data_IF_544789740255
#
_entry.id   IF_544789740255
#
_cell.length_a   1.000
_cell.length_b   1.000
_cell.length_c   1.000
_cell.angle_alpha   90.00
_cell.angle_beta   90.00
_cell.angle_gamma   90.00
#
_symmetry.space_group_name_H-M   'P 1'
#
loop_
_entity.id
_entity.type
_entity.pdbx_description
1 polymer ?
#
# COMPACT_ATOMS: atom_id res chain seq x y z
N UNK A 1 21.93 -6.44 -15.22
CA UNK A 1 22.41 -7.20 -14.05
C UNK A 1 22.91 -6.05 -13.26
N UNK A 2 23.97 -4.80 -13.91
CA UNK A 2 24.75 -4.31 -12.66
C UNK A 2 24.08 -3.44 -11.93
N UNK A 3 22.89 -2.69 -12.75
CA UNK A 3 22.02 -1.57 -12.56
C UNK A 3 20.98 -2.07 -11.52
N UNK A 4 20.53 -2.99 -11.59
CA UNK A 4 19.67 -3.91 -10.17
C UNK A 4 20.69 -3.80 -8.92
N UNK A 5 21.93 -4.43 -8.67
CA UNK A 5 22.79 -4.59 -7.55
C UNK A 5 22.78 -3.66 -7.13
N UNK A 6 23.42 -2.28 -7.98
CA UNK A 6 23.24 -1.22 -7.38
C UNK A 6 22.02 -0.24 -6.82
N UNK A 7 21.05 -0.67 -7.26
CA UNK A 7 19.97 -0.45 -6.47
C UNK A 7 19.30 -0.86 -5.48
N UNK A 8 19.79 -2.30 -5.38
CA UNK A 8 19.41 -3.06 -4.24
C UNK A 8 20.41 -2.15 -3.08
N UNK A 9 21.51 -2.32 -3.50
CA UNK A 9 22.27 -1.51 -2.04
C UNK A 9 21.79 -0.39 -1.81
N UNK A 10 21.99 1.00 -2.62
CA UNK A 10 20.93 1.67 -2.36
C UNK A 10 20.08 1.71 -0.97
N UNK A 11 19.26 0.35 -1.52
CA UNK A 11 18.09 0.12 -0.46
C UNK A 11 18.64 -0.21 1.01
N UNK A 12 19.41 -1.37 0.77
CA UNK A 12 19.86 -1.84 2.27
C UNK A 12 20.86 -0.46 3.11
N UNK A 13 21.50 0.24 2.07
CA UNK A 13 22.40 1.75 2.70
C UNK A 13 21.09 2.50 3.26
N UNK A 14 20.26 2.64 2.68
CA UNK A 14 18.79 3.70 3.64
C UNK A 14 18.51 2.79 4.68
N UNK A 15 18.18 1.57 4.79
CA UNK A 15 17.44 0.77 5.65
C UNK A 15 18.51 1.11 6.91
N UNK A 16 20.13 1.03 6.63
CA UNK A 16 21.06 0.87 7.74
C UNK A 16 21.21 2.27 8.22
N UNK A 17 21.29 3.53 7.23
CA UNK A 17 20.74 4.79 7.57
C UNK A 17 19.33 5.02 8.61
N UNK A 18 18.71 3.92 8.58
CA UNK A 18 17.35 4.31 9.33
C UNK A 18 16.52 5.30 8.78
N UNK A 19 16.59 4.96 7.19
CA UNK A 19 16.20 6.52 6.09
C UNK A 19 15.14 5.44 5.20
N UNK A 20 14.54 4.17 5.43
CA UNK A 20 13.83 3.53 4.43
C UNK A 20 12.74 2.97 4.97
N UNK A 21 11.75 3.95 3.82
CA UNK A 21 10.42 3.52 3.88
C UNK A 21 9.70 2.39 2.91
N UNK A 22 8.51 1.57 3.23
CA UNK A 22 8.16 0.27 2.58
C UNK A 22 7.10 0.12 2.34
N UNK A 23 6.36 1.29 0.96
CA UNK A 23 5.00 1.32 0.39
C UNK A 23 4.76 -0.60 0.29
N UNK A 24 3.32 -0.19 1.25
CA UNK A 24 2.75 -2.15 1.05
C UNK A 24 1.34 -1.89 0.09
N UNK A 25 1.77 -2.73 -0.75
CA UNK A 25 -0.17 -2.57 -1.46
C UNK A 25 -0.55 -3.87 -1.28
N UNK A 26 -1.67 -3.96 -2.00
CA UNK A 26 -3.00 -5.13 -2.20
C UNK A 26 -2.03 -6.61 -2.49
N UNK A 27 -1.23 -6.21 -3.17
CA UNK A 27 -0.18 -7.85 -3.69
C UNK A 27 -0.08 -8.45 -2.50
N UNK A 28 0.86 -7.44 -2.09
CA UNK A 28 0.96 -8.35 -0.13
C UNK A 28 -0.18 -9.18 0.38
N UNK A 29 -0.81 -8.22 0.46
CA UNK A 29 -2.11 -8.90 1.19
C UNK A 29 -2.66 -10.26 0.77
N UNK A 30 -2.64 -10.56 -0.73
CA UNK A 30 -2.54 -11.58 -1.59
C UNK A 30 -1.83 -12.71 -1.14
N UNK A 31 -0.91 -12.98 -0.78
CA UNK A 31 -0.19 -13.93 -0.51
C UNK A 31 -0.44 -14.90 0.65
N UNK A 32 -1.58 -13.95 1.71
CA UNK A 32 -2.72 -14.58 3.07
C UNK A 32 -3.73 -15.21 2.09
N UNK A 33 -3.78 -15.28 0.61
CA UNK A 33 -5.09 -16.42 0.37
C UNK A 33 -4.80 -17.59 0.58
N UNK A 34 -5.58 -18.69 1.13
CA UNK A 34 -5.47 -20.13 1.12
C UNK A 34 -6.59 -20.66 1.96
N UNK A 35 -6.70 -22.19 1.03
CA UNK A 35 -7.88 -22.71 1.20
C UNK A 35 -9.53 -21.41 1.13
N UNK A 36 -10.35 -21.71 1.70
CA UNK A 36 -11.40 -20.44 1.26
C UNK A 36 -11.27 -18.92 1.61
N UNK A 37 -10.04 -18.27 1.90
CA UNK A 37 -9.68 -17.21 2.23
C UNK A 37 -9.15 -16.67 1.07
N UNK A 38 -9.81 -15.67 0.78
CA UNK A 38 -9.84 -14.79 -0.63
C UNK A 38 -10.15 -13.26 -0.43
N UNK A 39 -8.42 -12.88 -0.49
CA UNK A 39 -8.68 -11.50 -1.20
C UNK A 39 -9.51 -10.37 -1.85
N UNK A 40 -10.45 -9.51 -1.62
CA UNK A 40 -11.36 -9.39 -2.44
C UNK A 40 -10.41 -9.07 -3.56
N UNK A 41 -11.45 -8.70 -4.86
CA UNK A 41 -10.83 -7.85 -5.96
C UNK A 41 -11.47 -7.09 -6.13
N UNK A 42 -11.22 -5.57 -6.66
CA UNK A 42 -11.82 -4.07 -6.53
C UNK A 42 -13.09 -4.85 -7.77
N UNK A 43 -12.89 -5.38 -8.69
CA UNK A 43 -13.61 -5.73 -9.72
C UNK A 43 -14.90 -6.28 -9.13
N UNK A 44 -14.72 -6.99 -8.30
CA UNK A 44 -15.66 -7.84 -7.44
C UNK A 44 -16.81 -6.99 -6.60
N UNK A 45 -15.96 -6.25 -5.71
CA UNK A 45 -16.65 -5.45 -4.99
C UNK A 45 -17.52 -4.28 -6.04
N UNK A 46 -16.84 -3.69 -6.57
CA UNK A 46 -17.74 -2.94 -7.75
C UNK A 46 -18.81 -3.28 -8.25
N UNK A 47 -18.60 -3.94 -9.00
CA UNK A 47 -19.56 -5.19 -9.65
C UNK A 47 -21.33 -5.37 -8.93
N UNK A 48 -20.65 -5.91 -7.65
CA UNK A 48 -21.53 -5.75 -6.56
C UNK A 48 -21.99 -4.73 -5.93
N UNK A 49 -21.54 -3.17 -6.06
CA UNK A 49 -22.24 -2.44 -5.95
C UNK A 49 -23.20 -1.75 -7.05
N UNK A 50 -22.52 -1.87 -8.55
CA UNK A 50 -23.34 -1.61 -9.50
C UNK A 50 -25.12 -2.19 -9.12
N UNK A 51 -24.24 -3.80 -9.17
CA UNK A 51 -25.62 -4.17 -9.01
C UNK A 51 -26.96 -4.20 -7.97
N UNK A 52 -26.44 -3.71 -6.67
CA UNK A 52 -27.14 -2.91 -5.66
C UNK A 52 -27.93 -1.70 -6.06
N UNK A 53 -26.69 -1.17 -6.45
CA UNK A 53 -27.21 0.56 -7.37
C UNK A 53 -28.47 0.37 -8.34
N UNK A 54 -28.81 -0.63 -8.95
CA UNK A 54 -29.27 -1.67 -10.24
C UNK A 54 -28.91 -0.22 -11.66
N UNK A 55 -27.44 0.09 -11.53
CA UNK A 55 -26.70 1.03 -12.68
C UNK A 55 -25.99 -0.71 -13.77
N UNK A 56 -26.16 -0.15 -14.96
CA UNK A 56 -25.85 -1.20 -16.08
C UNK A 56 -24.10 -0.49 -15.95
N UNK A 57 -23.74 0.21 -16.53
CA UNK A 57 -22.51 0.88 -17.00
C UNK A 57 -22.62 2.12 -15.97
N UNK A 58 -21.18 2.25 -15.44
CA UNK A 58 -20.35 3.11 -14.69
C UNK A 58 -18.43 2.70 -14.42
N UNK A 59 -18.18 3.74 -15.24
CA UNK A 59 -16.74 3.24 -14.96
C UNK A 59 -15.55 3.91 -13.88
N UNK A 60 -16.02 4.66 -13.36
CA UNK A 60 -15.68 5.31 -12.22
C UNK A 60 -16.02 4.48 -10.66
N UNK A 61 -15.07 4.21 -10.20
CA UNK A 61 -15.26 3.45 -9.22
C UNK A 61 -15.60 4.32 -7.87
N UNK A 62 -14.49 5.53 -7.48
CA UNK A 62 -15.11 6.53 -6.54
C UNK A 62 -16.74 7.59 -6.68
N UNK A 63 -17.25 7.41 -7.94
CA UNK A 63 -18.20 7.70 -8.08
C UNK A 63 -19.68 6.24 -7.80
N UNK A 64 -18.80 5.16 -8.16
CA UNK A 64 -20.16 4.51 -8.02
C UNK A 64 -19.93 4.09 -6.56
N UNK A 65 -18.97 4.36 -5.29
CA UNK A 65 -18.82 4.34 -4.28
C UNK A 65 -19.37 5.56 -3.17
N UNK A 66 -19.71 6.75 -3.93
CA UNK A 66 -20.15 7.73 -3.84
C UNK A 66 -21.62 7.37 -3.43
N UNK A 67 -22.33 6.63 -4.97
CA UNK A 67 -24.06 6.79 -5.32
C UNK A 67 -24.19 5.67 -4.20
N UNK A 68 -23.15 4.79 -4.18
CA UNK A 68 -23.65 3.75 -3.02
C UNK A 68 -24.00 4.45 -1.35
N UNK A 69 -23.27 5.16 -0.99
CA UNK A 69 -23.25 5.94 0.29
C UNK A 69 -24.04 6.84 0.31
N UNK A 70 -24.61 7.57 -0.57
CA UNK A 70 -25.87 8.56 -0.51
C UNK A 70 -26.86 8.06 -0.81
N UNK A 71 -27.19 6.68 -1.36
CA UNK A 71 -28.15 5.67 -1.75
C UNK A 71 -28.49 4.93 -0.48
N UNK A 72 -27.59 4.24 0.30
CA UNK A 72 -27.88 3.47 1.38
C UNK A 72 -27.45 3.64 2.70
N UNK A 73 -26.72 5.10 2.80
CA UNK A 73 -26.16 5.58 3.79
C UNK A 73 -25.16 4.83 4.82
N UNK A 74 -24.44 5.72 5.15
CA UNK A 74 -22.85 5.50 6.10
C UNK A 74 -23.03 3.87 6.31
N UNK A 75 -23.72 3.46 7.64
CA UNK A 75 -23.90 2.28 8.28
C UNK A 75 -24.01 0.68 7.18
N UNK A 76 -24.90 1.09 6.01
CA UNK A 76 -24.59 -0.02 5.04
C UNK A 76 -23.70 0.26 3.64
N UNK A 77 -23.22 1.45 4.05
CA UNK A 77 -21.69 1.09 3.18
C UNK A 77 -20.50 0.96 3.81
N UNK A 78 -20.58 1.21 5.01
CA UNK A 78 -19.24 -0.09 5.89
C UNK A 78 -19.82 -1.40 5.90
N UNK A 79 -20.83 -1.60 6.55
CA UNK A 79 -20.82 -3.15 6.31
C UNK A 79 -21.19 -3.87 5.10
N UNK A 80 -21.31 -3.11 3.87
CA UNK A 80 -21.31 -3.33 2.56
C UNK A 80 -19.87 -4.00 2.41
N UNK A 81 -18.72 -3.04 2.23
CA UNK A 81 -17.50 -2.92 2.18
C UNK A 81 -16.76 -4.20 2.98
N UNK A 82 -16.63 -4.38 4.30
CA UNK A 82 -16.23 -4.92 5.14
C UNK A 82 -16.98 -6.51 5.33
N UNK A 83 -18.23 -6.78 4.32
CA UNK A 83 -18.32 -8.24 3.80
C UNK A 83 -17.52 -8.42 2.91
N UNK A 84 -16.77 -7.85 2.13
CA UNK A 84 -15.74 -8.26 0.76
C UNK A 84 -14.50 -9.03 1.79
N UNK A 85 -14.12 -8.29 2.64
CA UNK A 85 -12.76 -8.25 3.70
C UNK A 85 -12.74 -9.62 4.09
N UNK A 86 -12.41 -11.01 4.06
CA UNK A 86 -12.61 -12.05 5.68
C UNK A 86 -11.54 -11.29 6.79
N UNK A 87 -12.55 -11.99 7.90
CA UNK A 87 -11.84 -11.84 9.03
C UNK A 87 -10.63 -13.02 9.47
N UNK A 88 -10.06 -12.48 10.56
CA UNK A 88 -9.13 -13.09 10.73
C UNK A 88 -7.87 -13.61 9.78
N UNK A 89 -7.60 -12.91 8.72
CA UNK A 89 -6.63 -13.46 7.63
C UNK A 89 -5.60 -13.86 7.89
N UNK A 90 -4.67 -14.29 8.36
CA UNK A 90 -3.52 -14.96 8.83
C UNK A 90 -1.82 -14.18 7.97
N UNK A 91 -1.34 -13.58 8.64
CA UNK A 91 0.15 -12.64 8.06
C UNK A 91 0.71 -14.20 7.56
N UNK A 92 1.66 -13.62 6.65
CA UNK A 92 2.76 -14.78 5.82
C UNK A 92 3.73 -14.28 6.16
N UNK A 93 5.27 -15.29 5.63
CA UNK A 93 6.55 -15.09 6.05
C UNK A 93 6.81 -13.79 4.90
N UNK A 94 6.05 -13.29 3.83
CA UNK A 94 5.95 -11.81 3.37
C UNK A 94 5.98 -11.14 4.60
N UNK A 95 5.05 -10.49 5.29
CA UNK A 95 4.91 -9.62 6.23
C UNK A 95 6.04 -9.89 7.25
N UNK A 96 6.54 -10.64 7.62
CA UNK A 96 7.22 -11.21 8.69
C UNK A 96 8.92 -10.71 8.40
N UNK A 97 9.19 -10.95 6.68
CA UNK A 97 10.15 -10.64 6.30
C UNK A 97 10.10 -8.54 6.31
N UNK A 98 8.53 -8.22 5.78
CA UNK A 98 9.03 -6.80 5.99
C UNK A 98 9.25 -6.20 6.96
N UNK A 99 9.33 -6.42 8.38
CA UNK A 99 9.62 -6.21 9.80
C UNK A 99 10.73 -6.79 9.94
N UNK A 100 11.58 -8.18 9.85
CA UNK A 100 12.70 -8.35 10.09
C UNK A 100 13.58 -7.46 9.30
N UNK A 101 13.32 -6.90 7.92
CA UNK A 101 13.86 -5.85 7.06
C UNK A 101 14.29 -4.48 8.63
N UNK A 102 13.27 -4.81 9.01
CA UNK A 102 13.11 -3.54 10.15
C UNK A 102 13.20 -1.76 9.74
N UNK A 103 12.57 -1.23 8.56
CA UNK A 103 12.53 0.12 8.01
C UNK A 103 11.50 0.76 8.96
N UNK A 104 12.13 2.37 8.98
CA UNK A 104 11.67 3.32 9.51
C UNK A 104 10.29 3.40 9.53
N UNK A 105 9.48 3.06 8.45
CA UNK A 105 8.56 3.54 8.29
C UNK A 105 7.88 2.03 7.20
N UNK A 106 6.49 1.73 7.49
CA UNK A 106 5.79 0.84 6.72
C UNK A 106 4.62 1.71 6.54
N UNK A 107 3.85 2.20 5.26
CA UNK A 107 2.69 2.97 4.72
C UNK A 107 2.17 1.82 3.84
N UNK A 108 1.30 2.32 3.79
CA UNK A 108 -0.30 0.81 3.17
C UNK A 108 -1.21 2.05 3.08
N UNK A 109 -2.01 1.41 1.38
CA UNK A 109 -3.30 2.09 1.43
C UNK A 109 -4.46 0.87 1.70
N UNK A 110 -3.70 -0.67 2.20
CA UNK A 110 -4.82 -1.58 2.20
C UNK A 110 -5.67 -1.37 3.76
N UNK A 111 -6.90 -2.03 3.80
CA UNK A 111 -7.83 -1.81 4.61
C UNK A 111 -7.85 -3.16 6.18
N UNK A 112 -7.33 -4.09 5.18
CA UNK A 112 -6.95 -5.22 6.05
C UNK A 112 -6.17 -5.11 7.25
N UNK A 113 -6.48 -6.00 8.36
CA UNK A 113 -5.73 -5.57 9.21
C UNK A 113 -4.10 -6.71 9.45
N UNK A 114 -3.82 -7.31 8.70
CA UNK A 114 -2.75 -8.25 8.35
C UNK A 114 -1.50 -7.58 8.97
N UNK A 115 -0.94 -6.71 8.66
CA UNK A 115 0.43 -5.78 8.72
C UNK A 115 0.29 -5.88 10.63
N UNK A 116 -0.89 -5.14 11.34
CA UNK A 116 -1.57 -5.06 12.39
C UNK A 116 -1.12 -6.79 13.03
N UNK A 117 -2.09 -7.03 12.77
CA UNK A 117 -1.75 -8.62 13.73
C UNK A 117 -0.55 -9.32 13.73
N UNK A 118 0.45 -9.17 12.57
CA UNK A 118 2.07 -9.10 12.28
C UNK A 118 2.65 -8.41 13.64
N UNK A 119 2.21 -7.25 13.46
CA UNK A 119 2.60 -6.36 14.50
C UNK A 119 2.44 -6.62 16.35
N UNK A 120 1.11 -7.09 16.28
CA UNK A 120 0.58 -7.59 17.14
C UNK A 120 1.21 -8.79 18.27
N UNK A 121 1.09 -9.94 16.86
CA UNK A 121 1.47 -11.35 17.54
C UNK A 121 2.97 -11.14 17.87
N UNK A 122 4.00 -10.98 17.52
CA UNK A 122 5.23 -10.74 16.99
C UNK A 122 6.21 -9.82 17.95
N UNK A 123 4.90 -9.11 18.53
CA UNK A 123 5.68 -7.54 19.18
C UNK A 123 6.81 -7.30 18.49
N UNK A 124 6.60 -6.66 17.43
CA UNK A 124 7.29 -5.60 16.69
C UNK A 124 7.07 -4.28 17.25
N UNK A 125 8.47 -3.44 17.37
CA UNK A 125 8.24 -2.24 17.60
C UNK A 125 8.08 -1.23 17.04
N UNK A 126 6.39 -1.07 16.53
CA UNK A 126 6.00 -0.09 15.24
C UNK A 126 4.50 0.38 16.37
N UNK A 127 4.51 1.61 16.08
CA UNK A 127 3.05 1.87 16.49
C UNK A 127 2.03 2.12 15.40
N UNK A 128 0.78 1.48 15.32
CA UNK A 128 -0.36 1.23 14.03
C UNK A 128 -1.04 3.23 14.34
N UNK A 129 -0.63 3.03 13.03
CA UNK A 129 -1.64 4.78 12.82
C UNK A 129 -2.13 4.54 12.08
N UNK A 130 -3.59 4.69 11.80
CA UNK A 130 -4.81 4.67 10.93
C UNK A 130 -5.51 5.81 11.04
N UNK A 131 -5.45 6.99 12.25
CA UNK A 131 -5.85 8.42 12.15
C UNK A 131 -4.87 9.30 12.61
N UNK A 132 -4.92 10.31 12.02
CA UNK A 132 -4.32 11.39 12.69
C UNK A 132 -4.25 11.82 14.45
N UNK A 133 -5.48 10.99 14.96
CA UNK A 133 -5.07 11.08 16.62
C UNK A 133 -4.24 10.03 16.71
N UNK A 134 -4.36 8.79 16.02
CA UNK A 134 -3.36 7.77 16.96
C UNK A 134 -1.93 7.92 16.65
N UNK A 135 -1.34 9.13 15.02
CA UNK A 135 0.01 9.59 14.50
C UNK A 135 0.20 10.64 15.87
N UNK A 136 -0.63 11.24 16.75
CA UNK A 136 -0.43 12.19 17.88
C UNK A 136 -0.05 11.67 19.02
N UNK A 137 -0.71 10.50 19.28
CA UNK A 137 -0.39 8.79 19.86
C UNK A 137 0.57 8.20 20.07
N UNK A 138 1.25 8.30 19.10
CA UNK A 138 2.44 7.49 18.83
C UNK A 138 3.52 7.70 19.47
N UNK A 139 4.15 7.02 20.08
CA UNK A 139 5.15 6.96 20.89
C UNK A 139 6.75 6.31 20.84
N UNK A 140 6.49 5.32 19.56
CA UNK A 140 7.52 4.58 18.83
C UNK A 140 8.03 5.75 17.65
N UNK A 141 9.35 5.77 17.42
CA UNK A 141 9.45 6.51 16.35
C UNK A 141 9.31 5.65 14.95
N UNK A 142 9.05 4.18 14.81
CA UNK A 142 8.62 3.41 13.71
C UNK A 142 7.45 3.22 14.06
N UNK A 143 6.77 3.14 12.71
CA UNK A 143 5.56 3.42 12.30
C UNK A 143 4.66 2.41 10.87
N UNK A 144 3.47 1.42 11.38
CA UNK A 144 2.77 0.87 10.60
C UNK A 144 1.50 2.24 10.13
N UNK A 145 1.99 3.08 8.85
CA UNK A 145 0.57 4.11 8.69
C UNK A 145 0.20 3.90 7.69
N UNK A 146 -1.71 3.32 8.02
CA UNK A 146 -2.42 3.35 6.76
C UNK A 146 -3.47 4.51 6.33
N UNK A 147 -2.54 4.87 5.18
CA UNK A 147 -2.93 6.21 4.59
C UNK A 147 -4.50 6.80 4.28
N UNK A 148 -5.29 5.61 3.93
CA UNK A 148 -6.46 5.26 3.51
C UNK A 148 -7.30 5.12 4.92
N UNK A 149 -6.73 4.94 6.13
CA UNK A 149 -7.35 4.45 7.11
C UNK A 149 -7.65 2.69 7.14
N UNK A 150 -8.82 2.37 8.16
CA UNK A 150 -9.35 1.31 7.99
C UNK A 150 -10.76 0.85 8.65
N UNK A 151 -10.72 -0.08 8.77
CA UNK A 151 -12.25 -0.75 9.25
C UNK A 151 -12.86 -0.58 10.65
N UNK A 152 -11.98 -0.42 11.54
CA UNK A 152 -11.83 -0.36 13.12
C UNK A 152 -12.36 1.11 13.71
N UNK A 153 -11.95 2.04 12.67
CA UNK A 153 -11.83 3.41 12.21
C UNK A 153 -13.43 4.31 12.40
N UNK A 154 -13.57 3.36 11.35
CA UNK A 154 -14.87 3.77 9.96
C UNK A 154 -13.89 5.10 9.38
N UNK A 155 -12.72 5.09 8.85
CA UNK A 155 -12.67 5.91 8.37
C UNK A 155 -11.89 5.81 6.88
N UNK A 156 -12.27 4.62 6.37
CA UNK A 156 -11.37 4.33 4.83
C UNK A 156 -11.84 4.92 3.79
N UNK A 157 -10.75 5.27 2.72
CA UNK A 157 -10.94 6.45 2.09
C UNK A 157 -11.25 5.47 0.76
N UNK A 158 -12.50 5.68 0.02
CA UNK A 158 -12.61 5.21 -1.16
C UNK A 158 -13.84 5.99 -1.74
N UNK A 159 -15.01 6.44 -1.21
CA UNK A 159 -16.10 7.31 -2.18
C UNK A 159 -15.28 8.75 -2.67
N UNK A 160 -15.82 9.20 -3.82
CA UNK A 160 -15.12 10.35 -4.48
C UNK A 160 -14.70 11.60 -3.32
N UNK A 161 -16.03 11.79 -2.38
CA UNK A 161 -15.59 12.63 -1.43
C UNK A 161 -14.51 12.73 -0.55
N UNK A 162 -14.13 11.33 -0.16
CA UNK A 162 -12.94 11.32 0.70
C UNK A 162 -11.77 11.66 0.28
N UNK A 163 -11.23 11.11 -1.09
CA UNK A 163 -10.40 11.70 -2.02
C UNK A 163 -10.44 13.36 -1.97
N UNK A 164 -11.28 13.75 -2.32
CA UNK A 164 -11.50 15.28 -2.47
C UNK A 164 -11.23 15.95 -0.79
N UNK A 165 -11.59 15.49 0.02
CA UNK A 165 -11.68 16.31 1.42
C UNK A 165 -10.66 15.58 2.24
N UNK A 166 -9.22 14.47 1.53
CA UNK A 166 -8.20 14.07 1.84
C UNK A 166 -7.50 14.80 3.05
N UNK A 167 -6.73 15.69 2.62
CA UNK A 167 -6.46 16.75 3.25
C UNK A 167 -6.95 17.55 4.60
N UNK A 168 -7.96 17.58 4.48
CA UNK A 168 -9.41 17.98 5.58
C UNK A 168 -9.28 17.00 6.65
N UNK A 169 -9.42 15.42 6.03
CA UNK A 169 -9.60 14.47 6.40
C UNK A 169 -8.92 13.95 7.59
N UNK A 170 -7.56 14.11 6.97
CA UNK A 170 -6.00 13.53 7.39
C UNK A 170 -4.86 14.33 7.56
N UNK A 171 -5.18 14.80 7.76
CA UNK A 171 -3.85 16.50 7.40
C UNK A 171 -2.52 16.20 7.88
N UNK A 172 -2.47 15.59 9.42
CA UNK A 172 -0.84 15.04 9.91
C UNK A 172 -0.60 13.88 9.36
N UNK A 173 -1.59 13.15 8.84
CA UNK A 173 -1.09 12.08 8.14
C UNK A 173 -0.67 12.20 6.47
N UNK A 174 -1.12 12.99 6.20
CA UNK A 174 -0.66 12.89 4.60
C UNK A 174 0.93 14.16 4.70
N UNK A 175 0.83 15.51 5.90
CA UNK A 175 1.79 15.91 6.24
C UNK A 175 3.22 14.86 6.46
N UNK A 176 2.90 13.96 7.22
CA UNK A 176 4.19 13.01 7.82
C UNK A 176 4.46 12.24 6.41
N UNK A 177 3.63 11.31 5.66
CA UNK A 177 4.09 11.12 4.10
C UNK A 177 4.68 11.99 3.12
N UNK A 178 4.23 12.94 3.09
CA UNK A 178 4.79 14.04 2.73
C UNK A 178 6.39 13.79 2.93
N UNK A 179 6.88 14.54 4.47
CA UNK A 179 8.14 14.28 4.63
C UNK A 179 8.72 13.14 4.62
N UNK A 180 8.08 11.78 4.78
CA UNK A 180 8.59 10.32 4.69
C UNK A 180 9.46 10.86 2.91
N UNK A 181 8.29 10.66 2.09
CA UNK A 181 8.85 10.71 0.59
C UNK A 181 9.97 11.90 0.04
N UNK A 182 9.96 12.39 1.11
CA UNK A 182 10.96 14.00 0.93
C UNK A 182 12.29 13.69 1.63
N UNK A 183 12.25 12.28 2.40
CA UNK A 183 13.42 12.53 3.31
C UNK A 183 14.02 11.05 3.39
N UNK A 184 13.20 10.05 2.77
CA UNK A 184 13.92 8.69 2.97
C UNK A 184 13.54 8.13 1.26
N UNK A 185 14.59 7.22 1.17
CA UNK A 185 14.46 6.07 0.05
C UNK A 185 12.90 5.32 0.14
N UNK A 186 12.32 5.84 -0.43
CA UNK A 186 11.15 4.26 -1.07
C UNK A 186 11.04 3.44 -1.65
N UNK A 187 10.64 2.21 -0.86
CA UNK A 187 10.53 1.00 -1.86
C UNK A 187 9.02 0.04 -1.91
N UNK A 188 8.26 0.53 -2.83
CA UNK A 188 7.20 0.03 -3.30
C UNK A 188 7.01 -1.53 -3.50
N UNK A 189 6.15 -2.23 -3.12
CA UNK A 189 6.22 -3.98 -2.81
C UNK A 189 4.52 -3.99 -3.24
N UNK A 190 4.11 -4.98 -3.68
CA UNK A 190 2.55 -5.35 -3.88
C UNK A 190 1.91 -4.11 -4.67
N UNK A 191 2.37 -3.20 -5.00
CA UNK A 191 1.57 -1.75 -5.41
C UNK A 191 1.65 -1.39 -6.74
N UNK A 192 0.22 -1.59 -7.27
CA UNK A 192 0.32 -1.14 -8.64
C UNK A 192 0.77 0.40 -9.19
N UNK A 193 0.52 1.60 -8.11
CA UNK A 193 0.63 2.84 -8.45
C UNK A 193 -0.43 3.47 -9.08
N UNK A 194 -1.48 3.13 -8.62
CA UNK A 194 -3.09 3.52 -9.27
C UNK A 194 -3.49 4.55 -8.08
N UNK A 195 -3.19 4.34 -7.14
CA UNK A 195 -3.93 5.19 -6.15
C UNK A 195 -3.55 6.89 -6.22
N UNK A 196 -4.74 7.93 -6.17
CA UNK A 196 -4.55 9.23 -6.57
C UNK A 196 -4.06 9.91 -5.40
N UNK A 197 -4.21 10.05 -4.29
CA UNK A 197 -3.82 10.72 -3.20
C UNK A 197 -2.14 10.24 -3.03
N UNK A 198 -1.57 9.03 -3.65
CA UNK A 198 -0.02 8.97 -3.42
C UNK A 198 0.68 9.43 -4.81
N UNK A 199 -0.35 9.53 -5.77
CA UNK A 199 -0.02 10.31 -6.90
C UNK A 199 -0.25 11.56 -6.60
N UNK A 200 -0.71 12.18 -5.68
CA UNK A 200 -0.40 13.58 -5.64
C UNK A 200 0.67 13.91 -4.45
N UNK A 201 0.80 13.13 -3.59
CA UNK A 201 1.65 13.43 -2.79
C UNK A 201 3.37 12.80 -3.09
N UNK A 202 3.50 12.40 -4.35
CA UNK A 202 4.63 12.14 -5.30
C UNK A 202 4.93 13.33 -6.00
N UNK A 203 3.89 13.83 -6.56
CA UNK A 203 3.79 15.05 -7.67
C UNK A 203 4.25 15.83 -6.66
N UNK A 204 3.63 16.32 -5.43
CA UNK A 204 3.78 17.12 -4.64
C UNK A 204 5.47 17.10 -4.15
N UNK A 205 5.97 16.15 -3.68
CA UNK A 205 7.28 16.32 -3.39
C UNK A 205 8.17 16.54 -5.09
N UNK A 206 7.73 15.96 -6.02
CA UNK A 206 8.83 16.94 -7.08
C UNK A 206 8.43 17.66 -7.65
N UNK A 207 7.83 18.68 -7.12
CA UNK A 207 8.04 20.17 -6.95
C UNK A 207 8.29 20.81 -6.33
N UNK A 208 8.83 20.16 -5.03
CA UNK A 208 9.02 21.26 -4.22
C UNK A 208 10.76 20.53 -4.16
N UNK A 209 11.10 20.13 -4.46
CA UNK A 209 12.48 19.16 -4.41
C UNK A 209 13.18 19.04 -5.72
N UNK A 210 14.56 19.19 -5.89
CA UNK A 210 15.04 19.02 -7.08
C UNK A 210 16.25 17.88 -6.39
N UNK A 211 16.50 17.63 -5.28
CA UNK A 211 17.20 16.39 -4.83
C UNK A 211 16.68 16.16 -3.75
N UNK A 212 15.88 14.56 -4.19
CA UNK A 212 15.44 13.97 -3.07
C UNK A 212 15.75 12.26 -2.58
N UNK A 213 15.81 11.29 -2.20
CA UNK A 213 15.90 10.11 -2.54
C UNK A 213 14.99 9.00 -3.42
N UNK A 214 15.46 8.25 -4.15
CA UNK A 214 15.58 7.72 -4.75
C UNK A 214 13.88 6.33 -4.39
N UNK A 215 13.00 6.30 -5.00
CA UNK A 215 11.69 5.81 -5.03
C UNK A 215 12.26 4.43 -5.99
N UNK A 216 11.89 3.52 -5.85
CA UNK A 216 11.94 1.91 -6.28
C UNK A 216 10.56 1.34 -6.49
N UNK A 217 10.26 0.62 -7.35
CA UNK A 217 8.77 -0.08 -7.48
C UNK A 217 9.65 -1.52 -7.78
N UNK A 218 9.38 -2.81 -7.06
CA UNK A 218 9.23 -4.16 -7.74
C UNK A 218 8.02 -4.46 -8.29
N UNK A 219 8.37 -4.87 -9.21
CA UNK A 219 7.48 -5.39 -10.30
C UNK A 219 8.43 -7.34 -10.90
N UNK A 220 7.43 -7.95 -11.47
CA UNK A 220 7.63 -9.09 -12.43
C UNK A 220 7.25 -9.58 -13.39
N UNK A 221 6.87 -8.41 -13.81
CA UNK A 221 5.99 -8.02 -15.24
C UNK A 221 5.58 -6.38 -15.45
N UNK A 222 6.68 -5.79 -16.19
CA UNK A 222 5.97 -4.59 -16.82
C UNK A 222 6.62 -4.76 -18.21
N UNK A 223 5.44 -3.67 -18.69
CA UNK A 223 5.77 -3.16 -20.52
C UNK A 223 6.01 -1.74 -20.18
N UNK A 224 7.41 -1.67 -21.20
CA UNK A 224 8.08 -0.44 -21.79
C UNK A 224 7.53 0.55 -21.80
N UNK A 225 6.34 0.78 -22.00
CA UNK A 225 5.38 1.94 -21.39
C UNK A 225 4.97 2.68 -19.91
N UNK A 226 5.04 1.25 -19.44
CA UNK A 226 4.59 1.48 -17.94
C UNK A 226 5.87 1.92 -17.10
N UNK A 227 7.10 1.59 -17.33
CA UNK A 227 8.04 1.75 -17.19
C UNK A 227 8.90 3.28 -17.30
N UNK A 228 8.38 3.95 -18.49
CA UNK A 228 8.41 4.99 -18.76
C UNK A 228 7.36 5.99 -17.81
N UNK A 229 6.18 5.62 -17.73
CA UNK A 229 5.21 6.18 -16.93
C UNK A 229 5.70 6.52 -15.75
N UNK A 230 6.05 5.40 -14.92
CA UNK A 230 6.72 5.08 -13.69
C UNK A 230 8.05 6.37 -13.35
N UNK A 231 8.97 6.09 -14.32
CA UNK A 231 10.61 7.04 -14.49
C UNK A 231 9.65 8.48 -14.81
N UNK A 232 8.81 9.45 -15.39
CA UNK A 232 8.01 10.22 -15.10
C UNK A 232 7.38 10.75 -14.04
N UNK A 233 7.13 9.98 -12.98
CA UNK A 233 6.92 9.93 -11.78
C UNK A 233 8.20 9.82 -10.67
N UNK A 234 9.36 9.72 -11.65
CA UNK A 234 10.70 9.38 -10.60
C UNK A 234 10.78 8.33 -9.58
N UNK A 235 9.77 7.22 -10.00
CA UNK A 235 10.03 6.17 -9.68
C UNK A 235 10.95 4.98 -10.57
N UNK A 236 11.96 4.30 -9.93
CA UNK A 236 13.10 3.36 -10.75
C UNK A 236 11.88 1.87 -10.49
N UNK A 237 12.06 1.14 -11.54
CA UNK A 237 10.88 0.23 -11.48
C UNK A 237 12.41 -1.19 -11.88
N UNK A 238 12.44 -1.93 -10.77
CA UNK A 238 12.92 -2.87 -10.45
C UNK A 238 12.71 -4.15 -10.81
N UNK A 239 13.09 -4.37 -12.49
CA UNK A 239 11.99 -5.84 -12.80
C UNK A 239 12.62 -7.05 -12.29
N UNK A 240 12.42 -7.64 -11.19
CA UNK A 240 12.67 -8.98 -11.51
C UNK A 240 12.61 -10.35 -11.97
N UNK A 241 13.29 -10.69 -13.15
CA UNK A 241 13.25 -11.74 -13.90
C UNK A 241 13.60 -13.09 -13.20
N UNK A 242 13.06 -14.04 -14.30
CA UNK A 242 12.92 -15.29 -13.97
C UNK A 242 14.14 -15.75 -13.71
N UNK A 243 15.46 -15.45 -14.03
CA UNK A 243 16.90 -15.80 -14.21
C UNK A 243 18.04 -15.67 -12.90
N UNK A 244 16.75 -14.65 -11.65
CA UNK A 244 16.75 -14.59 -10.67
C UNK A 244 16.51 -15.62 -9.50
N UNK A 245 15.13 -16.43 -10.38
CA UNK A 245 14.45 -17.49 -9.58
C UNK A 245 14.32 -18.57 -9.73
N UNK A 246 14.87 -19.37 -10.56
CA UNK A 246 15.20 -20.85 -11.16
C UNK A 246 14.73 -21.56 -9.98
N UNK A 247 14.38 -21.20 -9.16
CA UNK A 247 14.12 -22.16 -7.61
C UNK A 247 12.51 -22.23 -7.00
N UNK A 248 11.95 -21.04 -7.82
CA UNK A 248 10.68 -21.15 -6.93
C UNK A 248 9.31 -21.43 -7.98
N UNK A 249 8.14 -21.56 -7.16
CA UNK A 249 6.95 -21.95 -7.73
C UNK A 249 6.40 -20.35 -7.87
N UNK A 250 6.07 -20.10 -9.66
CA UNK A 250 5.74 -18.71 -10.46
C UNK A 250 4.37 -18.03 -9.54
N UNK A 251 4.20 -18.41 -8.08
CA UNK A 251 3.29 -17.22 -7.68
C UNK A 251 4.36 -16.14 -7.36
N UNK A 252 3.24 -14.74 -7.25
CA UNK A 252 4.19 -13.52 -7.16
C UNK A 252 4.45 -13.56 -5.86
N UNK A 253 3.74 -14.14 -4.81
CA UNK A 253 4.45 -13.85 -3.64
C UNK A 253 5.77 -14.66 -3.25
N UNK A 254 5.85 -15.76 -3.82
CA UNK A 254 6.79 -16.64 -3.80
C UNK A 254 8.36 -15.81 -4.12
N UNK A 255 7.47 -15.08 -5.44
CA UNK A 255 9.01 -14.40 -5.88
C UNK A 255 9.07 -12.91 -4.82
N UNK A 256 8.33 -12.25 -4.56
CA UNK A 256 8.35 -11.23 -3.92
C UNK A 256 9.33 -11.67 -2.12
N UNK A 257 8.55 -12.66 -1.41
CA UNK A 257 9.29 -13.07 -0.63
C UNK A 257 10.87 -13.64 -0.93
N UNK A 258 11.11 -14.23 -1.92
CA UNK A 258 12.66 -14.25 -2.27
C UNK A 258 13.68 -12.99 -2.30
N UNK A 259 12.83 -12.19 -2.93
CA UNK A 259 13.29 -10.55 -3.09
C UNK A 259 14.01 -9.75 -1.93
N UNK A 260 12.99 -9.96 -0.94
CA UNK A 260 13.14 -9.52 0.15
C UNK A 260 14.24 -10.16 0.99
N UNK A 261 14.31 -11.51 0.83
CA UNK A 261 15.59 -12.16 1.92
C UNK A 261 16.87 -11.64 1.18
N UNK A 262 17.19 -11.36 0.15
CA UNK A 262 18.55 -10.91 -0.49
C UNK A 262 18.59 -9.78 -0.97
#
# INVERSE_FOLDING_TARGET
MDNIKAHINQIIKANEDESLAIFVGAGVSKSSESGSIKMPAWSDLISCLLKDLNIKSESDYLKIAQLYYLTFKEYNYYKKIKQFFPDNVPYTKIHETIFEINPHVIITTNWDDILESAVYDKSYFYSVVASDKDLMKSSLDKKVVKMHGDFKNHNIVFKEDDYINYSMNFPLIENYIKSIISTHTVLFIGYSYNDIDLKQVIKWAQNHSDVRPPMFLVTFDETPSEIKYLENHGITTLVITDEYYKKFDNAYSNKLYTFLLN
#
